data_IF_151308276436
#
_entry.id   IF_151308276436
#
_cell.length_a   1.000
_cell.length_b   1.000
_cell.length_c   1.000
_cell.angle_alpha   90.00
_cell.angle_beta   90.00
_cell.angle_gamma   90.00
#
_symmetry.space_group_name_H-M   'P 1'
#
loop_
_entity.id
_entity.type
_entity.pdbx_description
1 polymer ?
#
# COMPACT_ATOMS: atom_id res chain seq x y z
N UNK A 1 41.11 9.20 -28.77
CA UNK A 1 39.82 8.90 -29.71
C UNK A 1 39.20 7.32 -29.62
N UNK A 2 38.21 6.92 -28.74
CA UNK A 2 37.40 7.63 -28.41
C UNK A 2 36.10 6.46 -29.26
N UNK A 3 36.11 5.49 -29.45
CA UNK A 3 34.60 4.47 -30.46
C UNK A 3 34.22 3.17 -29.19
N UNK A 4 32.88 3.99 -28.66
CA UNK A 4 32.00 2.87 -27.61
C UNK A 4 30.80 3.20 -28.25
N UNK A 5 30.36 2.42 -29.08
CA UNK A 5 28.89 2.37 -29.38
C UNK A 5 28.46 0.54 -29.36
N UNK A 6 27.56 -0.12 -28.81
CA UNK A 6 26.56 0.16 -28.27
C UNK A 6 26.29 -1.60 -27.69
N UNK A 7 26.72 -1.71 -26.46
CA UNK A 7 26.14 -2.90 -26.29
C UNK A 7 24.59 -2.33 -25.40
N UNK A 8 23.25 -3.10 -25.31
CA UNK A 8 22.43 -2.84 -25.28
C UNK A 8 21.82 -2.53 -23.99
N UNK A 9 21.17 -1.18 -23.83
CA UNK A 9 20.56 -0.89 -22.42
C UNK A 9 18.94 -1.44 -22.75
N UNK A 10 18.76 -2.34 -22.57
CA UNK A 10 17.48 -2.48 -21.67
C UNK A 10 16.79 -1.11 -20.91
N UNK A 11 15.98 -0.10 -21.32
CA UNK A 11 15.29 0.48 -20.53
C UNK A 11 14.78 -0.66 -18.97
N UNK A 12 15.61 -0.54 -17.86
CA UNK A 12 14.91 -1.08 -16.25
C UNK A 12 14.37 0.64 -16.51
N UNK A 13 13.08 0.24 -16.07
CA UNK A 13 12.61 0.88 -15.18
C UNK A 13 10.60 -0.39 -14.71
N UNK A 14 11.26 -1.12 -14.21
CA UNK A 14 10.59 -1.93 -13.33
C UNK A 14 10.94 -1.34 -11.41
N UNK A 15 9.97 -0.12 -12.02
CA UNK A 15 9.46 0.56 -10.26
C UNK A 15 8.66 -0.81 -9.31
N UNK A 16 9.57 -1.72 -8.84
CA UNK A 16 8.72 -2.53 -8.08
C UNK A 16 7.80 -2.22 -7.75
N UNK A 17 6.49 -2.46 -7.28
CA UNK A 17 5.89 -1.45 -6.51
C UNK A 17 5.54 -1.99 -5.38
N UNK A 18 6.32 -1.46 -4.11
CA UNK A 18 6.23 -2.00 -3.24
C UNK A 18 5.35 -2.39 -2.28
N UNK A 19 4.69 -3.81 -2.02
CA UNK A 19 3.67 -3.94 -1.88
C UNK A 19 3.76 -4.87 -0.46
N UNK A 20 2.11 -4.15 0.56
CA UNK A 20 2.35 -5.03 1.82
C UNK A 20 1.22 -6.01 1.63
N UNK A 21 1.16 -6.32 2.37
CA UNK A 21 -0.13 -7.21 3.34
C UNK A 21 -0.90 -6.72 3.53
N UNK A 22 -2.26 -7.12 3.93
CA UNK A 22 -3.24 -6.42 5.00
C UNK A 22 -3.87 -7.27 5.44
N UNK A 23 -4.07 -7.94 6.52
CA UNK A 23 -5.16 -8.63 7.13
C UNK A 23 -6.44 -8.42 7.10
N UNK A 24 -7.53 -8.91 6.49
CA UNK A 24 -8.59 -8.50 6.56
C UNK A 24 -9.88 -9.18 7.13
N UNK A 25 -10.58 -9.03 8.22
CA UNK A 25 -11.75 -9.50 8.76
C UNK A 25 -12.86 -9.36 8.24
N UNK A 26 -14.19 -10.59 7.56
CA UNK A 26 -15.06 -10.30 6.93
C UNK A 26 -15.99 -10.97 7.30
N UNK A 27 -17.54 -10.70 6.76
CA UNK A 27 -18.15 -11.72 7.53
C UNK A 27 -18.74 -12.54 6.70
N UNK A 28 -18.61 -13.59 6.98
CA UNK A 28 -18.72 -15.40 6.40
C UNK A 28 -20.16 -15.37 5.06
N UNK A 29 -20.65 -14.83 5.04
CA UNK A 29 -21.83 -14.22 4.06
C UNK A 29 -21.62 -13.42 3.01
N UNK A 30 -20.48 -12.21 3.08
CA UNK A 30 -19.76 -11.65 2.48
C UNK A 30 -18.77 -12.49 1.36
N UNK A 31 -18.07 -13.15 2.36
CA UNK A 31 -17.08 -14.19 1.65
C UNK A 31 -17.47 -15.20 0.53
N UNK A 32 -18.66 -15.51 1.32
CA UNK A 32 -19.22 -16.50 0.28
C UNK A 32 -19.74 -15.80 -1.16
N UNK A 33 -20.41 -14.60 -1.14
CA UNK A 33 -20.78 -13.95 -2.00
C UNK A 33 -19.44 -13.64 -2.86
N UNK A 34 -18.02 -12.96 -2.48
CA UNK A 34 -17.21 -12.83 -2.87
C UNK A 34 -16.74 -13.73 -3.87
N UNK A 35 -16.35 -15.03 -3.32
CA UNK A 35 -15.95 -16.62 -3.98
C UNK A 35 -17.02 -16.73 -4.92
N UNK A 36 -18.37 -16.58 -5.02
CA UNK A 36 -19.43 -17.02 -6.03
C UNK A 36 -19.35 -16.01 -7.26
N UNK A 37 -19.21 -14.75 -6.87
CA UNK A 37 -18.79 -13.58 -7.71
C UNK A 37 -17.84 -13.83 -8.69
N UNK A 38 -16.42 -14.09 -7.75
CA UNK A 38 -15.43 -14.37 -8.44
C UNK A 38 -15.07 -15.45 -9.58
N UNK A 39 -15.55 -16.51 -9.04
CA UNK A 39 -15.90 -17.57 -9.69
C UNK A 39 -16.83 -17.66 -11.16
N UNK A 40 -17.93 -16.54 -11.13
CA UNK A 40 -18.93 -16.65 -12.06
C UNK A 40 -18.09 -15.08 -13.43
N UNK A 41 -17.11 -14.26 -12.49
CA UNK A 41 -16.69 -13.45 -13.64
C UNK A 41 -14.79 -13.75 -14.17
N UNK A 42 -14.46 -15.27 -13.62
CA UNK A 42 -13.64 -15.73 -13.52
C UNK A 42 -11.88 -15.19 -13.29
N UNK A 43 -12.23 -14.31 -12.10
CA UNK A 43 -11.27 -13.42 -11.30
C UNK A 43 -10.74 -14.20 -9.96
N UNK A 44 -9.84 -13.43 -9.72
CA UNK A 44 -9.27 -13.85 -8.15
C UNK A 44 -10.04 -13.23 -7.23
N UNK A 45 -10.09 -13.26 -5.91
CA UNK A 45 -10.42 -12.48 -4.87
C UNK A 45 -9.54 -11.22 -4.44
N UNK A 46 -8.27 -11.45 -4.66
CA UNK A 46 -7.04 -10.09 -4.43
C UNK A 46 -7.78 -9.19 -5.83
N UNK A 47 -7.80 -9.50 -6.96
CA UNK A 47 -7.89 -8.48 -7.92
C UNK A 47 -9.86 -8.05 -7.85
N UNK A 48 -10.47 -8.58 -6.99
CA UNK A 48 -11.76 -8.36 -6.93
C UNK A 48 -11.69 -6.80 -5.71
N UNK A 49 -10.94 -7.65 -4.40
CA UNK A 49 -10.48 -6.46 -3.21
C UNK A 49 -9.83 -5.27 -4.01
N UNK A 50 -8.96 -5.68 -4.91
CA UNK A 50 -7.80 -4.04 -5.23
C UNK A 50 -9.43 -3.45 -6.32
N UNK A 51 -9.80 -4.16 -6.93
CA UNK A 51 -10.87 -2.95 -7.62
C UNK A 51 -11.55 -2.57 -6.48
N UNK A 52 -12.41 -3.21 -5.76
CA UNK A 52 -13.21 -2.71 -4.88
C UNK A 52 -12.42 -1.73 -4.41
N UNK A 53 -11.12 -1.85 -3.39
CA UNK A 53 -10.79 -0.22 -2.75
C UNK A 53 -10.45 0.45 -3.75
N UNK A 54 -10.10 0.43 -4.93
CA UNK A 54 -9.65 1.56 -5.75
C UNK A 54 -11.28 1.95 -6.24
N UNK A 55 -11.93 1.46 -6.74
CA UNK A 55 -13.71 2.05 -6.59
C UNK A 55 -14.10 3.02 -5.96
N UNK A 56 -13.93 2.43 -4.51
CA UNK A 56 -13.77 2.89 -3.07
C UNK A 56 -12.88 4.45 -3.14
N UNK A 57 -11.85 4.44 -3.30
CA UNK A 57 -10.75 5.64 -3.45
C UNK A 57 -11.22 6.41 -4.77
N UNK A 58 -11.68 6.05 -5.45
CA UNK A 58 -12.23 6.96 -6.82
C UNK A 58 -12.86 8.32 -6.12
N UNK A 59 -12.54 9.33 -6.17
CA UNK A 59 -13.29 10.51 -6.08
C UNK A 59 -13.46 10.46 -4.43
N UNK A 60 -12.55 10.30 -3.44
CA UNK A 60 -12.39 10.55 -2.20
C UNK A 60 -10.88 11.76 -1.97
N UNK A 61 -11.43 12.48 -1.39
CA UNK A 61 -10.28 13.30 -1.19
C UNK A 61 -9.32 12.40 0.32
N UNK A 62 -8.83 11.96 0.26
CA UNK A 62 -7.58 11.80 0.99
C UNK A 62 -7.38 12.88 1.83
N UNK A 63 -7.04 12.70 2.93
CA UNK A 63 -6.40 14.33 3.95
C UNK A 63 -5.58 13.53 4.26
N UNK A 64 -3.93 14.25 4.35
CA UNK A 64 -3.01 14.23 4.36
C UNK A 64 -2.73 13.28 6.00
N UNK A 65 -2.20 12.19 6.08
CA UNK A 65 -1.79 11.34 7.05
C UNK A 65 -1.44 12.28 7.86
N UNK A 66 -1.48 12.76 9.63
CA UNK A 66 -1.08 13.65 10.27
C UNK A 66 0.46 13.21 10.84
N UNK A 67 0.98 14.81 10.60
CA UNK A 67 2.50 13.96 10.95
C UNK A 67 3.02 14.04 12.25
N UNK A 68 1.73 14.04 13.21
CA UNK A 68 2.14 12.83 14.13
C UNK A 68 2.32 11.29 14.02
N UNK A 69 1.51 11.05 13.20
CA UNK A 69 1.08 9.54 12.35
C UNK A 69 2.71 9.47 11.84
N UNK A 70 2.76 10.00 10.84
CA UNK A 70 4.08 10.12 9.58
C UNK A 70 5.27 10.23 10.59
N UNK A 71 5.15 10.56 11.44
CA UNK A 71 6.98 10.43 12.95
C UNK A 71 6.63 9.86 13.65
N UNK A 72 5.30 9.14 13.61
CA UNK A 72 5.31 8.10 15.17
C UNK A 72 6.35 7.89 16.02
N UNK A 73 7.00 7.22 15.41
CA UNK A 73 8.52 6.81 15.74
C UNK A 73 9.40 7.88 16.65
N UNK A 74 9.62 8.64 16.00
CA UNK A 74 10.15 10.06 16.02
C UNK A 74 9.77 10.92 17.20
N UNK A 75 8.60 10.92 16.75
CA UNK A 75 7.58 11.88 18.49
C UNK A 75 7.53 10.40 19.54
N UNK A 76 7.44 9.69 19.78
CA UNK A 76 7.72 8.28 20.97
C UNK A 76 8.90 8.69 21.34
N UNK A 77 10.34 9.38 20.50
CA UNK A 77 11.22 9.37 20.83
C UNK A 77 11.64 10.52 21.61
N UNK A 78 10.94 11.73 21.37
CA UNK A 78 11.17 12.89 21.70
C UNK A 78 10.73 13.05 23.33
N UNK A 79 8.90 12.00 23.31
CA UNK A 79 8.22 12.14 24.33
C UNK A 79 8.73 11.36 25.33
N UNK A 80 9.51 10.23 25.48
CA UNK A 80 10.51 9.78 26.36
C UNK A 80 12.07 10.48 26.67
N UNK A 81 12.37 11.26 25.95
CA UNK A 81 13.43 12.61 26.53
C UNK A 81 12.89 13.60 27.33
N UNK A 82 11.83 13.88 26.50
CA UNK A 82 11.33 15.04 27.66
C UNK A 82 10.88 14.27 29.27
N UNK A 83 10.25 13.27 29.10
CA UNK A 83 9.79 12.94 30.79
C UNK A 83 11.01 12.83 31.64
N UNK A 84 12.10 12.17 30.83
CA UNK A 84 13.37 12.08 31.80
C UNK A 84 14.26 12.91 32.46
N UNK A 85 13.37 14.52 31.50
CA UNK A 85 14.43 15.54 32.09
C UNK A 85 13.22 16.71 32.99
N UNK A 86 12.42 15.91 33.55
CA UNK A 86 11.85 17.05 35.07
C UNK A 86 12.81 17.09 35.64
N UNK A 87 12.95 18.18 36.14
CA UNK A 87 14.05 18.51 37.73
C UNK A 87 13.13 17.91 38.77
#
# INVERSE_FOLDING_TARGET
>A
MKEKEDQGTTTDTDKSIETRKILAVLPISMIEKIQDYCYWKNMTQKEFLYQAVAAFLKGKKIESRPDSVKHRDEFLRKRKAKKNNIP
#
